data_IF_113724704430
#
_entry.id   IF_113724704430
#
_cell.length_a   1.000
_cell.length_b   1.000
_cell.length_c   1.000
_cell.angle_alpha   90.00
_cell.angle_beta   90.00
_cell.angle_gamma   90.00
#
_symmetry.space_group_name_H-M   'P 1'
#
loop_
_entity.id
_entity.type
_entity.pdbx_description
1 polymer ?
#
# COMPACT_ATOMS: atom_id res chain seq x y z
N UNK A 1 -4.72 63.51 -42.83
CA UNK A 1 -3.78 64.11 -42.04
C UNK A 1 -4.61 63.66 -40.48
N UNK A 2 -4.82 62.63 -40.02
CA UNK A 2 -5.75 62.49 -38.84
C UNK A 2 -5.16 61.33 -38.06
N UNK A 3 -5.00 62.07 -36.51
CA UNK A 3 -3.99 61.37 -36.17
C UNK A 3 -4.57 61.14 -34.41
N UNK A 4 -4.51 59.83 -34.79
CA UNK A 4 -5.28 58.81 -33.47
C UNK A 4 -4.56 58.67 -32.47
N UNK A 5 -5.04 59.09 -31.07
CA UNK A 5 -4.34 58.73 -29.98
C UNK A 5 -4.32 57.33 -29.37
N UNK A 6 -2.90 56.77 -28.89
CA UNK A 6 -2.86 55.16 -28.49
C UNK A 6 -2.91 55.32 -27.06
N UNK A 7 -4.93 54.78 -26.85
CA UNK A 7 -4.75 54.23 -25.58
C UNK A 7 -4.13 53.41 -24.14
N UNK A 8 -3.34 53.20 -23.96
CA UNK A 8 -2.77 52.21 -23.03
C UNK A 8 -3.38 51.43 -22.32
N UNK A 9 -3.91 50.03 -22.74
CA UNK A 9 -4.25 49.25 -21.67
C UNK A 9 -3.84 48.85 -20.65
N UNK A 10 -3.76 49.13 -19.50
CA UNK A 10 -3.20 48.28 -18.72
C UNK A 10 -3.68 47.41 -18.25
N UNK A 11 -3.02 45.70 -18.44
CA UNK A 11 -3.30 44.70 -17.78
C UNK A 11 -2.98 44.42 -16.25
N UNK A 12 -4.14 44.58 -15.85
CA UNK A 12 -4.20 43.88 -14.35
C UNK A 12 -3.64 42.18 -14.35
N UNK A 13 -2.26 41.76 -14.31
CA UNK A 13 -2.03 40.87 -13.76
C UNK A 13 -2.61 39.78 -12.61
N UNK A 14 -3.78 39.29 -12.33
CA UNK A 14 -4.10 38.25 -10.98
C UNK A 14 -3.07 37.74 -10.83
N UNK A 15 -2.62 37.44 -9.54
CA UNK A 15 -1.70 36.00 -9.37
C UNK A 15 -2.08 35.09 -9.60
N UNK A 16 -2.10 34.17 -9.96
CA UNK A 16 -2.56 32.95 -10.60
C UNK A 16 -2.74 32.11 -8.54
N UNK A 17 -3.50 32.33 -8.12
CA UNK A 17 -3.84 31.22 -6.84
C UNK A 17 -3.42 30.17 -7.03
N UNK A 18 -2.37 29.64 -5.96
CA UNK A 18 -1.92 28.12 -6.22
C UNK A 18 -2.68 27.58 -5.62
N UNK A 19 -3.97 26.90 -5.92
CA UNK A 19 -4.68 25.82 -4.72
C UNK A 19 -3.82 25.10 -4.24
N UNK A 20 -3.73 24.59 -3.50
CA UNK A 20 -3.03 23.49 -2.60
C UNK A 20 -3.99 22.13 -2.86
N UNK A 21 -3.07 21.40 -3.88
CA UNK A 21 -3.36 20.17 -4.02
C UNK A 21 -3.41 19.19 -2.97
N UNK A 22 -4.13 19.77 -2.40
CA UNK A 22 -4.56 18.38 -1.01
C UNK A 22 -5.28 17.28 -1.86
N UNK A 23 -4.54 16.88 -3.06
CA UNK A 23 -5.53 15.20 -3.68
C UNK A 23 -5.08 14.40 -2.42
N UNK A 24 -6.68 14.22 -1.40
CA UNK A 24 -6.91 13.18 -0.95
C UNK A 24 -7.02 12.00 -2.08
N UNK A 25 -6.44 11.40 -2.53
CA UNK A 25 -6.50 10.39 -3.70
C UNK A 25 -7.12 8.99 -2.53
N UNK A 26 -8.51 9.29 -2.53
CA UNK A 26 -8.48 7.75 -1.64
C UNK A 26 -8.89 6.77 -2.92
N UNK A 27 -7.82 6.71 -3.11
CA UNK A 27 -7.52 5.21 -4.37
C UNK A 27 -7.82 3.80 -3.32
N UNK A 28 -9.14 3.34 -3.87
CA UNK A 28 -10.30 2.20 -2.81
C UNK A 28 -9.99 1.41 -2.79
N UNK A 29 -8.62 0.71 -3.69
CA UNK A 29 -7.55 -0.32 -3.74
C UNK A 29 -6.48 -0.14 -3.17
N UNK A 30 -5.90 0.74 -2.47
CA UNK A 30 -4.78 1.15 -1.76
C UNK A 30 -4.94 0.39 -0.13
N UNK A 31 -3.76 0.03 0.11
CA UNK A 31 -3.48 -0.58 1.45
C UNK A 31 -2.93 -0.09 2.34
N UNK A 32 -2.61 0.48 2.89
CA UNK A 32 -1.29 1.29 4.25
C UNK A 32 -0.52 0.04 4.86
N UNK A 33 0.72 0.31 4.44
CA UNK A 33 1.60 -0.60 5.43
C UNK A 33 2.08 0.12 7.18
N UNK A 34 1.65 -0.60 7.34
CA UNK A 34 2.08 0.65 8.78
C UNK A 34 3.56 -0.12 9.63
N UNK A 35 4.14 0.34 9.50
CA UNK A 35 5.91 -0.40 10.69
C UNK A 35 5.45 -0.99 11.73
N UNK A 36 6.45 -1.74 12.11
CA UNK A 36 6.29 -2.05 13.20
C UNK A 36 7.60 -2.16 13.95
N UNK A 37 7.31 -1.85 15.41
CA UNK A 37 8.71 -1.13 16.06
C UNK A 37 9.46 -2.10 16.65
N UNK A 38 9.25 -3.27 15.98
CA UNK A 38 10.48 -4.42 15.68
C UNK A 38 11.71 -3.82 16.10
N UNK A 39 11.80 -3.51 14.65
CA UNK A 39 13.21 -3.57 13.64
C UNK A 39 13.20 -1.67 13.96
N UNK A 40 14.65 -1.72 14.46
CA UNK A 40 15.05 -0.06 14.57
C UNK A 40 14.39 0.86 12.87
N UNK A 41 15.70 0.21 11.86
CA UNK A 41 15.36 0.32 10.73
C UNK A 41 14.20 0.61 9.69
N UNK A 42 13.12 0.19 10.48
CA UNK A 42 11.97 0.08 9.80
C UNK A 42 10.51 1.49 9.98
N UNK A 43 11.31 1.93 11.06
CA UNK A 43 10.15 3.10 12.03
C UNK A 43 9.97 4.03 11.25
N UNK A 44 10.50 4.25 9.97
CA UNK A 44 10.39 5.61 9.15
C UNK A 44 9.56 5.04 8.00
N UNK A 45 9.72 3.41 7.82
CA UNK A 45 9.27 3.07 6.76
C UNK A 45 8.20 3.45 6.49
N UNK A 46 7.40 3.95 5.26
CA UNK A 46 6.38 4.02 4.45
C UNK A 46 6.09 3.18 3.22
N UNK A 47 4.80 2.56 3.31
CA UNK A 47 4.44 1.36 2.39
C UNK A 47 3.23 1.30 2.06
N UNK A 48 2.94 1.07 0.34
CA UNK A 48 1.48 0.96 0.08
C UNK A 48 1.40 -0.20 -1.00
N UNK A 49 0.18 -0.85 -0.82
CA UNK A 49 -0.43 -1.99 -1.60
C UNK A 49 -1.20 -1.93 -2.43
N UNK A 50 -1.19 -1.74 -3.98
CA UNK A 50 -1.80 -1.10 -4.55
C UNK A 50 -2.73 -2.48 -5.16
N UNK A 51 -3.94 -2.36 -4.64
CA UNK A 51 -4.96 -3.60 -5.72
C UNK A 51 -5.52 -3.30 -6.61
N UNK A 52 -5.34 -4.33 -8.01
CA UNK A 52 -5.98 -3.99 -9.47
C UNK A 52 -6.86 -5.34 -9.45
N UNK A 53 -7.41 -5.48 -10.78
CA UNK A 53 -8.27 -6.74 -10.84
C UNK A 53 -7.55 -7.20 -11.87
N UNK A 54 -6.74 -8.81 -12.11
CA UNK A 54 -6.01 -8.90 -13.00
C UNK A 54 -7.09 -9.09 -14.74
N UNK A 55 -5.86 -8.44 -15.11
CA UNK A 55 -6.68 -8.32 -16.78
C UNK A 55 -7.39 -9.51 -17.55
N UNK A 56 -8.76 -8.69 -18.02
CA UNK A 56 -8.84 -9.99 -18.67
C UNK A 56 -9.90 -9.55 -19.98
N UNK A 57 -10.39 -10.25 -21.21
CA UNK A 57 -11.52 -9.93 -21.49
C UNK A 57 -12.98 -9.54 -21.66
N UNK A 58 -13.01 -9.46 -20.31
CA UNK A 58 -14.07 -9.29 -19.52
C UNK A 58 -14.33 -8.27 -18.64
N UNK A 59 -12.78 -7.27 -18.29
CA UNK A 59 -12.75 -6.74 -17.40
C UNK A 59 -12.60 -7.28 -15.48
N UNK A 60 -12.70 -8.80 -15.33
CA UNK A 60 -12.20 -9.12 -14.72
C UNK A 60 -11.65 -10.68 -14.98
N UNK A 61 -10.94 -11.15 -13.95
CA UNK A 61 -10.34 -12.56 -13.66
C UNK A 61 -10.78 -12.85 -12.50
N UNK A 62 -11.39 -14.61 -12.48
CA UNK A 62 -11.39 -15.51 -11.45
C UNK A 62 -10.76 -16.67 -11.71
N UNK A 63 -10.51 -16.93 -9.71
CA UNK A 63 -9.93 -18.45 -9.63
C UNK A 63 -10.79 -19.43 -10.21
N UNK A 64 -10.33 -20.72 -10.37
CA UNK A 64 -11.49 -21.81 -10.30
C UNK A 64 -12.46 -22.36 -9.30
N UNK A 65 -12.44 -21.46 -7.94
CA UNK A 65 -12.86 -21.16 -7.24
C UNK A 65 -14.07 -20.09 -7.08
N UNK A 66 -14.48 -19.49 -8.36
CA UNK A 66 -14.63 -18.27 -8.75
C UNK A 66 -14.33 -16.78 -7.95
N UNK A 67 -13.20 -16.79 -7.16
CA UNK A 67 -13.04 -15.67 -6.47
C UNK A 67 -12.27 -14.62 -7.32
N UNK A 68 -12.55 -13.45 -7.22
CA UNK A 68 -11.46 -12.41 -7.84
C UNK A 68 -10.46 -12.70 -8.14
N UNK A 69 -9.77 -12.62 -8.36
CA UNK A 69 -7.96 -12.81 -9.11
C UNK A 69 -7.45 -10.87 -9.01
N UNK A 70 -7.00 -10.87 -7.90
CA UNK A 70 -6.13 -9.38 -7.73
C UNK A 70 -4.75 -9.03 -8.53
N UNK A 71 -4.10 -8.29 -8.99
CA UNK A 71 -2.77 -7.98 -8.85
C UNK A 71 -2.38 -6.98 -7.98
N UNK A 72 -1.49 -7.67 -7.32
CA UNK A 72 -0.93 -7.00 -6.11
C UNK A 72 0.72 -6.13 -6.26
N UNK A 73 0.11 -4.93 -6.22
CA UNK A 73 1.82 -4.10 -6.27
C UNK A 73 2.04 -3.44 -5.02
N UNK A 74 3.14 -3.75 -4.60
CA UNK A 74 3.86 -3.16 -2.92
C UNK A 74 4.73 -1.91 -3.64
N UNK A 75 5.00 -1.36 -2.71
CA UNK A 75 5.92 -0.16 -3.31
C UNK A 75 6.28 0.60 -1.33
N UNK A 76 7.25 0.38 -0.94
CA UNK A 76 8.22 0.63 0.46
C UNK A 76 8.60 1.75 0.32
N UNK A 77 8.95 2.49 0.80
CA UNK A 77 10.34 3.55 0.92
C UNK A 77 10.52 3.77 2.15
N UNK A 78 11.90 4.02 2.14
CA UNK A 78 12.68 4.68 3.31
C UNK A 78 13.08 3.03 4.06
N UNK A 79 13.22 1.82 3.54
CA UNK A 79 13.52 0.67 4.30
C UNK A 79 14.93 0.37 3.30
N UNK A 80 16.03 0.70 4.54
CA UNK A 80 17.22 0.26 4.07
C UNK A 80 17.94 -1.26 4.46
N UNK A 81 18.02 -1.60 3.45
CA UNK A 81 18.68 -3.61 3.60
C UNK A 81 19.32 -3.42 4.54
N UNK A 82 19.23 -4.45 5.76
CA UNK A 82 20.64 -4.90 6.63
C UNK A 82 20.82 -6.28 6.01
N UNK A 83 22.75 -5.60 6.09
CA UNK A 83 23.41 -6.30 5.46
C UNK A 83 22.86 -8.47 5.93
N UNK A 84 23.13 -9.07 5.11
CA UNK A 84 22.66 -10.60 5.20
C UNK A 84 20.79 -10.71 5.23
N UNK A 85 20.66 -10.10 5.29
CA UNK A 85 19.18 -10.31 5.25
C UNK A 85 18.18 -9.45 4.29
N UNK A 86 16.85 -9.33 3.85
CA UNK A 86 15.78 -9.56 2.93
C UNK A 86 14.63 -9.16 3.01
N UNK A 87 14.32 -8.21 3.05
CA UNK A 87 12.58 -8.19 3.28
C UNK A 87 11.84 -8.78 1.98
N UNK A 88 11.14 -9.73 2.79
CA UNK A 88 10.45 -10.68 1.78
C UNK A 88 8.84 -9.82 2.19
N UNK A 89 8.05 -9.77 1.15
CA UNK A 89 6.20 -9.54 1.61
C UNK A 89 5.76 -11.22 0.97
N UNK A 90 4.58 -11.34 1.75
CA UNK A 90 3.66 -12.35 2.44
C UNK A 90 2.48 -11.47 2.02
N UNK A 91 1.43 -12.81 2.03
CA UNK A 91 -0.13 -12.22 1.96
C UNK A 91 -0.61 -13.43 2.36
N UNK A 92 -1.58 -13.50 3.99
CA UNK A 92 -1.98 -14.02 4.78
C UNK A 92 -3.36 -13.98 4.40
N UNK A 93 -4.60 -15.37 4.64
CA UNK A 93 -5.59 -14.60 5.10
C UNK A 93 -6.05 -14.04 6.83
N UNK A 94 -6.85 -13.57 6.86
CA UNK A 94 -6.96 -12.50 8.24
C UNK A 94 -6.76 -14.05 9.33
N UNK A 95 -6.97 -15.54 9.40
CA UNK A 95 -6.22 -16.11 10.65
C UNK A 95 -5.37 -17.02 10.18
N UNK A 96 -4.36 -16.60 9.16
CA UNK A 96 -3.02 -17.00 9.17
C UNK A 96 -2.86 -18.69 8.75
N UNK A 97 -3.97 -19.11 8.34
CA UNK A 97 -3.91 -20.54 7.81
C UNK A 97 -3.53 -20.41 6.76
N UNK A 98 -3.96 -19.58 5.62
CA UNK A 98 -3.18 -19.66 3.86
C UNK A 98 -2.46 -18.79 4.10
N UNK A 99 -1.00 -18.75 3.80
CA UNK A 99 0.20 -17.96 3.36
C UNK A 99 0.98 -18.22 2.24
N UNK A 100 1.45 -16.87 1.62
CA UNK A 100 1.59 -17.08 0.23
C UNK A 100 2.89 -15.51 0.38
N UNK A 101 3.96 -16.46 -0.43
CA UNK A 101 5.03 -15.43 -0.24
C UNK A 101 4.69 -14.87 -2.01
N UNK A 102 4.81 -13.48 -1.85
CA UNK A 102 4.71 -13.08 -3.05
C UNK A 102 6.24 -11.97 -3.56
N UNK A 103 6.86 -12.45 -2.84
CA UNK A 103 8.31 -12.57 -3.03
C UNK A 103 9.32 -11.75 -2.22
N UNK A 104 10.36 -11.29 -2.32
CA UNK A 104 11.48 -10.41 -2.28
C UNK A 104 11.26 -9.08 -2.58
N UNK A 105 11.19 -7.83 -1.97
CA UNK A 105 11.42 -6.57 -2.69
C UNK A 105 12.41 -6.16 -2.87
N UNK A 106 12.08 -5.90 -4.26
CA UNK A 106 13.30 -5.38 -5.12
C UNK A 106 14.40 -4.29 -4.82
N UNK A 107 15.24 -4.01 -4.84
CA UNK A 107 16.41 -2.75 -4.77
C UNK A 107 15.19 -1.27 -4.56
N UNK A 108 14.22 -0.91 -5.14
CA UNK A 108 13.88 0.14 -5.08
C UNK A 108 12.60 0.13 -4.36
N UNK A 109 12.32 -1.67 -3.46
CA UNK A 109 11.33 -1.54 -2.30
C UNK A 109 10.06 -1.92 -3.07
N UNK A 110 10.12 -2.49 -4.15
CA UNK A 110 9.10 -2.80 -4.95
C UNK A 110 8.70 -4.44 -5.27
N UNK A 111 7.64 -4.99 -4.97
CA UNK A 111 7.47 -5.90 -5.41
C UNK A 111 6.30 -6.56 -5.78
N UNK A 112 6.03 -7.58 -6.34
CA UNK A 112 4.53 -7.42 -7.54
C UNK A 112 3.84 -9.11 -7.48
N UNK A 113 2.43 -9.54 -7.22
CA UNK A 113 1.99 -10.53 -7.36
C UNK A 113 0.64 -10.72 -7.57
N UNK A 114 -0.31 -11.82 -7.19
CA UNK A 114 -1.54 -12.05 -7.23
C UNK A 114 -2.22 -12.80 -5.71
N UNK A 115 -3.03 -12.45 -5.92
CA UNK A 115 -4.09 -13.06 -4.81
C UNK A 115 -5.53 -13.32 -4.85
N UNK A 116 -6.19 -14.25 -4.99
CA UNK A 116 -7.33 -14.64 -5.30
C UNK A 116 -8.67 -14.65 -3.77
N UNK A 117 -8.18 -13.66 -2.47
CA UNK A 117 -8.77 -13.48 -1.42
C UNK A 117 -8.82 -12.33 -1.46
N UNK A 118 -10.39 -12.46 -0.98
CA UNK A 118 -11.53 -10.92 -1.08
C UNK A 118 -10.78 -10.25 0.37
N UNK A 119 -10.59 -11.08 1.29
CA UNK A 119 -9.78 -10.58 2.83
C UNK A 119 -8.66 -11.40 3.10
N UNK A 120 -7.40 -10.67 2.97
CA UNK A 120 -6.12 -10.80 3.40
C UNK A 120 -5.49 -9.63 4.17
N UNK A 121 -3.79 -10.42 4.75
CA UNK A 121 -2.72 -9.10 5.13
C UNK A 121 -1.72 -9.29 3.83
N UNK A 122 -1.26 -7.94 4.36
CA UNK A 122 -0.18 -7.72 3.44
C UNK A 122 1.46 -7.88 4.84
N UNK A 123 2.01 -8.36 4.94
CA UNK A 123 2.93 -8.66 5.64
C UNK A 123 4.57 -8.48 5.11
N UNK A 124 5.57 -7.75 5.38
CA UNK A 124 6.73 -7.58 5.34
C UNK A 124 7.46 -7.98 6.45
N UNK A 125 8.35 -8.72 6.24
CA UNK A 125 9.58 -9.75 7.43
C UNK A 125 10.74 -9.50 6.41
N UNK A 126 11.48 -9.34 7.95
CA UNK A 126 13.10 -9.62 7.55
C UNK A 126 14.18 -10.90 7.66
N UNK A 127 13.97 -11.31 6.42
CA UNK A 127 14.48 -12.76 6.95
C UNK A 127 16.05 -12.73 6.50
N UNK A 128 16.57 -13.91 6.23
CA UNK A 128 17.62 -14.30 6.01
C UNK A 128 17.94 -14.20 4.82
N UNK A 129 19.26 -13.87 3.78
CA UNK A 129 19.12 -13.37 2.38
C UNK A 129 18.92 -15.15 1.75
N UNK A 130 18.26 -15.24 0.77
CA UNK A 130 18.26 -16.46 -0.01
C UNK A 130 17.43 -17.67 0.91
N UNK A 131 16.61 -17.02 2.15
CA UNK A 131 15.48 -18.13 2.38
C UNK A 131 14.38 -18.59 1.83
N UNK A 132 14.06 -19.59 1.78
CA UNK A 132 13.02 -20.49 0.75
C UNK A 132 11.44 -21.47 1.54
N UNK A 133 11.42 -20.60 2.86
CA UNK A 133 10.36 -20.82 3.96
C UNK A 133 9.44 -20.56 2.90
N UNK A 134 8.05 -21.48 3.49
CA UNK A 134 6.73 -21.62 2.93
C UNK A 134 5.90 -20.52 3.95
N UNK A 135 6.56 -20.72 5.33
CA UNK A 135 5.94 -19.14 6.38
C UNK A 135 6.94 -18.78 6.44
N UNK A 136 6.95 -17.46 7.02
CA UNK A 136 7.91 -16.17 7.59
C UNK A 136 7.97 -16.75 9.07
N UNK A 137 9.61 -16.24 9.30
CA UNK A 137 10.24 -16.87 10.73
C UNK A 137 11.05 -15.70 10.78
N UNK A 138 11.79 -14.33 9.92
CA UNK A 138 11.79 -13.30 10.33
C UNK A 138 10.88 -12.71 11.54
N UNK A 139 11.37 -11.03 11.97
CA UNK A 139 10.30 -10.37 12.55
C UNK A 139 9.79 -9.71 11.48
N UNK A 140 8.27 -9.78 11.53
CA UNK A 140 7.43 -9.06 10.93
C UNK A 140 7.83 -7.65 11.20
N UNK A 141 7.91 -6.66 9.91
CA UNK A 141 8.37 -5.00 9.43
C UNK A 141 7.65 -4.52 9.53
N UNK A 142 6.65 -4.84 8.59
CA UNK A 142 5.20 -3.83 8.47
C UNK A 142 4.51 -4.87 8.53
N UNK A 143 2.93 -4.54 8.17
CA UNK A 143 1.33 -5.09 7.64
C UNK A 143 0.62 -3.99 7.20
N UNK A 144 -0.07 -4.65 6.87
CA UNK A 144 -1.13 -4.14 6.33
C UNK A 144 -2.40 -5.03 6.45
N UNK A 145 -3.91 -4.70 6.06
CA UNK A 145 -4.92 -5.11 6.00
C UNK A 145 -5.56 -4.48 4.48
N UNK A 146 -6.28 -5.60 4.21
CA UNK A 146 -7.05 -5.23 2.74
C UNK A 146 -8.53 -4.67 3.41
N UNK A 147 -9.18 -3.25 2.49
CA UNK A 147 -10.07 -2.67 2.67
C UNK A 147 -11.50 -3.57 2.95
N UNK A 148 -11.65 -4.32 2.86
CA UNK A 148 -12.47 -5.80 2.81
C UNK A 148 -12.43 -6.58 4.39
N UNK A 149 -11.30 -6.49 4.86
CA UNK A 149 -10.90 -6.76 5.76
C UNK A 149 -11.18 -5.82 6.75
N UNK A 150 -10.66 -4.20 6.71
CA UNK A 150 -11.62 -3.47 7.54
C UNK A 150 -12.83 -3.38 8.23
N UNK A 151 -13.70 -3.75 7.00
CA UNK A 151 -15.64 -3.88 7.07
C UNK A 151 -15.33 -5.25 7.85
N UNK A 152 -14.96 -6.17 7.94
CA UNK A 152 -15.02 -7.27 8.84
C UNK A 152 -14.91 -7.32 10.63
N UNK A 153 -13.58 -6.44 10.60
CA UNK A 153 -13.63 -6.28 11.40
C UNK A 153 -14.64 -5.27 12.35
N UNK A 154 -14.94 -5.86 13.15
CA UNK A 154 -16.00 -5.28 14.30
C UNK A 154 -14.73 -4.29 14.52
N UNK A 155 -14.53 -2.96 14.66
CA UNK A 155 -13.46 -2.59 14.96
C UNK A 155 -13.38 -1.86 16.49
N UNK A 156 -13.30 -3.11 17.24
CA UNK A 156 -13.88 -3.33 18.85
C UNK A 156 -13.04 -4.36 19.57
N UNK A 157 -12.97 -5.12 19.21
CA UNK A 157 -12.03 -5.90 20.03
C UNK A 157 -10.81 -7.07 19.01
N UNK A 158 -9.70 -7.49 19.46
CA UNK A 158 -8.81 -8.10 19.04
C UNK A 158 -7.51 -7.65 18.95
N UNK A 159 -6.14 -8.69 18.90
CA UNK A 159 -5.30 -8.07 18.19
C UNK A 159 -4.66 -6.36 17.53
N UNK A 160 -5.95 -6.06 16.96
CA UNK A 160 -5.85 -5.04 16.23
C UNK A 160 -6.49 -3.63 17.28
N UNK A 161 -6.79 -3.88 18.62
CA UNK A 161 -7.37 -3.32 19.60
C UNK A 161 -6.47 -1.84 19.68
N UNK A 162 -4.85 -2.61 19.45
CA UNK A 162 -3.91 -1.67 20.28
C UNK A 162 -3.79 -0.65 19.30
N UNK A 163 -3.85 -1.06 17.95
CA UNK A 163 -3.48 0.29 17.18
C UNK A 163 -4.44 1.79 17.37
N UNK A 164 -3.18 2.78 17.74
CA UNK A 164 -3.49 4.12 17.55
C UNK A 164 -5.44 4.07 16.76
N UNK A 165 -5.79 4.59 17.49
CA UNK A 165 -7.61 4.94 16.43
C UNK A 165 -7.09 5.69 15.72
N UNK A 166 -5.99 6.65 15.24
CA UNK A 166 -5.78 7.68 14.17
C UNK A 166 -5.74 7.41 12.85
N UNK A 167 -5.08 5.84 13.36
CA UNK A 167 -4.83 5.30 11.84
C UNK A 167 -5.57 5.15 10.74
N UNK A 168 -7.20 4.43 11.44
CA UNK A 168 -8.08 3.54 11.09
C UNK A 168 -9.56 4.29 11.21
N UNK A 169 -9.71 5.31 11.80
CA UNK A 169 -10.35 6.13 11.49
C UNK A 169 -11.71 6.32 11.87
N UNK A 170 -12.04 6.42 13.45
CA UNK A 170 -13.36 7.16 14.02
C UNK A 170 -13.48 8.12 14.53
N UNK A 171 -13.77 9.71 13.74
CA UNK A 171 -14.02 11.05 14.86
C UNK A 171 -15.24 10.72 16.12
#
# INVERSE_FOLDING_TARGET
>A
MISIPFLLLALLTLPSGVLPTNTCTDDYYMIDLVPTRRVPAAHQAEGVAKLSFAPSPFGITLDSEGNYLYDVVLQVNRLELVGGHEYTAWLSTPDLKSITRLGRLSHDGQVAGQVSWNKFLVIITLEPAGSMSERWTGPVVMRGLSRSGLMHTMAGHGPFEQEPCTVYGYY
#
